data_IF_561863592322
#
_entry.id   IF_561863592322
#
_cell.length_a   1.000
_cell.length_b   1.000
_cell.length_c   1.000
_cell.angle_alpha   90.00
_cell.angle_beta   90.00
_cell.angle_gamma   90.00
#
_symmetry.space_group_name_H-M   'P 1'
#
loop_
_entity.id
_entity.type
_entity.pdbx_description
1 polymer ?
#
# COMPACT_ATOMS: atom_id res chain seq x y z
N UNK A 1 16.61 20.02 23.05
CA UNK A 1 15.13 20.27 22.66
C UNK A 1 14.24 19.39 23.58
N UNK A 2 13.18 19.49 23.32
CA UNK A 2 11.88 18.96 24.36
C UNK A 2 11.71 17.42 24.35
N UNK A 3 12.09 16.74 23.19
CA UNK A 3 12.53 15.19 22.80
C UNK A 3 13.39 14.76 23.86
N UNK A 4 14.60 15.29 23.79
CA UNK A 4 15.63 15.33 24.91
C UNK A 4 15.51 15.17 26.30
N UNK A 5 14.49 16.29 26.27
CA UNK A 5 13.92 16.48 27.99
C UNK A 5 13.50 15.19 28.34
N UNK A 6 12.51 14.08 27.79
CA UNK A 6 11.49 13.97 27.68
C UNK A 6 12.66 12.64 28.16
N UNK A 7 13.89 12.14 27.46
CA UNK A 7 14.44 10.75 27.81
C UNK A 7 14.90 10.57 29.10
N UNK A 8 14.85 11.95 29.89
CA UNK A 8 15.66 12.26 30.99
C UNK A 8 14.79 12.31 32.00
N UNK A 9 13.75 12.79 31.57
CA UNK A 9 12.12 12.85 32.73
C UNK A 9 11.88 11.89 33.36
N UNK A 10 11.37 12.06 34.50
CA UNK A 10 10.89 10.54 35.64
C UNK A 10 9.27 10.85 35.10
N UNK A 11 9.08 9.29 35.38
CA UNK A 11 7.51 8.89 34.77
C UNK A 11 6.38 9.75 35.18
N UNK A 12 6.69 10.81 36.47
CA UNK A 12 5.49 11.30 36.76
C UNK A 12 5.90 12.74 36.56
N UNK A 13 6.98 13.17 36.22
CA UNK A 13 7.03 14.82 35.05
C UNK A 13 5.80 13.95 33.83
N UNK A 14 5.57 15.41 33.07
CA UNK A 14 4.92 15.70 31.94
C UNK A 14 5.60 15.33 30.77
N UNK A 15 6.97 15.93 30.83
CA UNK A 15 7.96 15.21 30.07
C UNK A 15 9.02 14.53 30.26
N UNK A 16 8.03 12.91 29.80
CA UNK A 16 9.25 11.70 30.14
C UNK A 16 9.30 10.92 28.74
N UNK A 17 10.13 9.61 28.79
CA UNK A 17 10.01 8.92 28.23
C UNK A 17 8.86 7.99 27.30
N UNK A 18 7.91 8.12 28.13
CA UNK A 18 7.11 6.69 28.41
C UNK A 18 5.62 7.81 27.58
N UNK A 19 5.54 9.21 27.57
CA UNK A 19 4.83 9.63 27.19
C UNK A 19 5.58 9.75 25.18
N UNK A 20 6.72 9.76 24.48
CA UNK A 20 7.16 9.62 23.62
C UNK A 20 6.64 8.49 23.40
N UNK A 21 7.16 6.95 23.85
CA UNK A 21 5.87 5.69 23.26
C UNK A 21 4.93 5.65 23.13
N UNK A 22 4.21 6.01 24.26
CA UNK A 22 2.46 6.09 23.57
C UNK A 22 2.19 7.03 22.72
N UNK A 23 2.69 7.98 22.05
CA UNK A 23 2.47 9.39 21.03
C UNK A 23 3.51 8.78 19.52
N UNK A 24 4.25 8.08 19.70
CA UNK A 24 5.22 7.45 18.57
C UNK A 24 5.59 6.41 18.64
N UNK A 25 5.24 5.01 19.41
CA UNK A 25 5.91 3.55 19.39
C UNK A 25 7.16 3.27 19.63
N UNK A 26 7.20 2.93 19.07
CA UNK A 26 9.11 1.85 19.21
C UNK A 26 10.14 3.44 18.23
N UNK A 27 9.46 4.19 17.54
CA UNK A 27 9.51 5.14 16.54
C UNK A 27 10.48 6.23 17.87
N UNK A 28 9.69 6.17 18.95
CA UNK A 28 10.29 7.23 19.88
C UNK A 28 11.59 7.35 20.08
N UNK A 29 12.36 5.45 20.13
CA UNK A 29 14.19 5.89 20.31
C UNK A 29 14.37 6.22 19.58
N UNK A 30 14.62 6.22 17.88
CA UNK A 30 14.87 6.79 17.04
C UNK A 30 14.93 8.44 17.22
N UNK A 31 13.62 9.25 17.80
CA UNK A 31 13.48 10.80 18.08
C UNK A 31 14.45 11.19 19.38
N UNK A 32 14.37 9.99 20.09
CA UNK A 32 15.54 9.97 21.22
C UNK A 32 16.57 10.16 20.96
N UNK A 33 17.05 9.27 20.32
CA UNK A 33 18.72 9.42 19.26
C UNK A 33 18.94 10.67 18.67
N UNK A 34 17.91 10.61 17.67
CA UNK A 34 18.49 12.28 16.97
C UNK A 34 18.23 13.26 17.71
N UNK A 35 17.75 13.31 18.59
CA UNK A 35 17.36 14.49 19.26
C UNK A 35 18.97 14.98 20.55
N UNK A 36 19.63 13.43 20.83
CA UNK A 36 21.06 13.57 21.15
C UNK A 36 21.97 13.55 20.26
N UNK A 37 21.40 13.61 18.68
CA UNK A 37 22.60 14.05 17.92
C UNK A 37 23.30 12.79 17.50
N UNK A 38 22.86 11.34 17.93
CA UNK A 38 22.96 10.44 17.48
C UNK A 38 22.55 9.65 16.40
N UNK A 39 23.01 9.16 15.16
CA UNK A 39 22.57 8.27 13.96
C UNK A 39 23.13 6.92 13.56
N UNK A 40 22.64 5.94 14.19
CA UNK A 40 22.99 4.52 13.89
C UNK A 40 23.02 4.04 12.26
N UNK A 41 22.64 4.90 11.84
CA UNK A 41 22.35 4.28 9.91
C UNK A 41 23.44 5.51 9.33
N UNK A 42 24.45 4.48 9.07
CA UNK A 42 25.19 5.24 8.44
C UNK A 42 25.28 5.20 6.77
N UNK A 43 25.38 5.66 5.92
CA UNK A 43 25.39 5.96 4.17
C UNK A 43 26.26 4.18 3.79
N UNK A 44 27.04 3.45 4.51
CA UNK A 44 27.63 2.49 4.48
C UNK A 44 26.99 1.36 4.45
N UNK A 45 25.52 1.61 6.03
CA UNK A 45 24.63 0.18 6.12
C UNK A 45 23.78 0.33 4.94
N UNK A 46 23.15 1.85 4.49
CA UNK A 46 22.27 2.37 4.10
C UNK A 46 22.76 1.41 2.37
N UNK A 47 23.69 1.32 2.14
CA UNK A 47 24.43 1.05 0.74
C UNK A 47 24.15 -0.29 1.04
N UNK A 48 24.71 -1.03 1.87
CA UNK A 48 25.31 -2.63 2.52
C UNK A 48 23.34 -3.39 2.53
N UNK A 49 22.33 -2.65 2.78
CA UNK A 49 21.56 -3.39 2.93
C UNK A 49 20.43 -3.97 2.14
N UNK A 50 20.63 -5.26 2.70
CA UNK A 50 19.68 -6.29 1.34
C UNK A 50 18.49 -6.27 1.92
N UNK A 51 17.18 -5.96 1.30
CA UNK A 51 15.31 -6.39 2.00
C UNK A 51 15.71 -7.76 2.35
N UNK A 52 15.02 -8.32 3.45
CA UNK A 52 14.49 -9.30 3.52
C UNK A 52 13.06 -9.76 2.63
N UNK A 53 12.43 -8.74 2.14
CA UNK A 53 11.26 -8.98 1.29
C UNK A 53 11.48 -9.03 -0.11
N UNK A 54 10.82 -9.81 -1.26
CA UNK A 54 11.39 -10.44 -2.16
C UNK A 54 10.30 -9.84 -2.95
N UNK A 55 9.45 -8.66 -3.01
CA UNK A 55 8.08 -8.10 -3.84
C UNK A 55 8.88 -7.02 -4.78
N UNK A 56 8.21 -7.01 -5.57
CA UNK A 56 8.04 -5.92 -6.59
C UNK A 56 6.26 -5.26 -6.29
N UNK A 57 6.12 -4.06 -6.29
CA UNK A 57 5.01 -3.37 -6.37
C UNK A 57 4.91 -1.85 -7.51
N UNK A 58 3.89 -2.03 -7.99
CA UNK A 58 3.60 -0.78 -8.49
C UNK A 58 2.14 -0.48 -8.25
N UNK A 59 2.01 0.89 -8.12
CA UNK A 59 0.51 1.75 -7.62
C UNK A 59 0.29 2.44 -8.59
N UNK A 60 -0.81 3.16 -8.81
CA UNK A 60 -0.88 3.94 -9.55
C UNK A 60 -2.50 4.58 -9.15
N UNK A 61 -2.41 5.88 -9.66
CA UNK A 61 -3.97 6.62 -8.76
C UNK A 61 -4.23 7.04 -10.25
N UNK A 62 -5.67 6.84 -10.68
CA UNK A 62 -6.31 7.30 -11.95
C UNK A 62 -6.73 8.82 -11.73
N UNK A 63 -6.47 9.62 -12.70
CA UNK A 63 -6.79 10.53 -12.79
C UNK A 63 -8.40 11.36 -12.61
N UNK A 64 -9.06 10.56 -13.50
CA UNK A 64 -10.61 9.89 -12.97
C UNK A 64 -11.23 8.47 -12.62
N UNK A 65 -12.17 8.69 -12.50
CA UNK A 65 -13.06 7.89 -11.98
C UNK A 65 -12.84 6.52 -13.19
N UNK A 66 -12.56 5.57 -13.27
CA UNK A 66 -12.64 4.76 -14.35
C UNK A 66 -13.95 3.54 -14.24
N UNK A 67 -14.72 2.70 -15.52
CA UNK A 67 -15.27 1.93 -14.97
C UNK A 67 -14.60 0.84 -15.13
N UNK A 68 -15.43 -0.26 -14.85
CA UNK A 68 -14.66 -1.64 -14.52
C UNK A 68 -13.69 -2.24 -16.08
N UNK A 69 -14.10 -1.80 -17.32
CA UNK A 69 -13.71 -2.52 -18.60
C UNK A 69 -12.06 -1.68 -18.27
N UNK A 70 -11.84 -0.26 -18.17
CA UNK A 70 -11.03 0.91 -18.05
C UNK A 70 -10.35 0.43 -17.22
N UNK A 71 -10.41 0.23 -15.98
CA UNK A 71 -9.71 -0.23 -14.99
C UNK A 71 -8.77 -1.89 -15.24
N UNK A 72 -9.81 -2.64 -15.91
CA UNK A 72 -9.08 -3.93 -16.05
C UNK A 72 -8.09 -3.44 -17.34
N UNK A 73 -8.46 -3.08 -18.17
CA UNK A 73 -6.95 -2.75 -18.92
C UNK A 73 -5.65 -1.95 -18.48
N UNK A 74 -6.22 -1.03 -17.24
CA UNK A 74 -4.79 -0.82 -17.14
C UNK A 74 -4.37 -1.65 -15.79
N UNK A 75 -4.85 -2.40 -14.99
CA UNK A 75 -4.34 -3.57 -14.50
C UNK A 75 -3.60 -4.51 -15.28
N UNK A 76 -3.90 -4.89 -16.41
CA UNK A 76 -3.23 -5.43 -17.53
C UNK A 76 -1.60 -4.48 -17.82
N UNK A 77 -2.26 -3.79 -18.28
CA UNK A 77 -0.75 -2.47 -18.06
C UNK A 77 0.39 -2.35 -17.09
N UNK A 78 -0.10 -2.68 -15.81
CA UNK A 78 0.77 -2.45 -14.51
C UNK A 78 1.03 -3.88 -14.46
N UNK A 79 0.46 -4.67 -15.20
CA UNK A 79 0.78 -6.38 -15.21
C UNK A 79 2.39 -6.35 -16.07
N UNK A 80 2.29 -5.93 -17.35
CA UNK A 80 3.31 -6.00 -18.10
C UNK A 80 4.70 -5.11 -17.97
N UNK A 81 4.16 -4.08 -17.13
CA UNK A 81 5.40 -2.74 -16.59
C UNK A 81 6.00 -4.10 -15.58
N UNK A 82 5.51 -4.56 -15.04
CA UNK A 82 5.95 -5.23 -13.58
C UNK A 82 6.71 -6.68 -14.54
N UNK A 83 6.25 -7.11 -15.42
CA UNK A 83 6.95 -8.28 -15.77
C UNK A 83 8.53 -7.94 -16.54
N UNK A 84 8.05 -6.57 -17.31
CA UNK A 84 10.05 -5.73 -17.96
C UNK A 84 10.19 -5.58 -16.38
N UNK A 85 10.03 -5.16 -15.57
CA UNK A 85 10.98 -5.23 -14.34
C UNK A 85 11.73 -6.37 -13.82
N UNK A 86 10.87 -7.45 -13.56
CA UNK A 86 11.21 -8.54 -12.80
C UNK A 86 12.35 -9.35 -14.37
N UNK A 87 12.31 -8.98 -15.68
CA UNK A 87 13.06 -9.43 -16.67
C UNK A 87 14.26 -8.79 -16.54
N UNK A 88 14.15 -7.61 -16.47
CA UNK A 88 15.16 -6.69 -15.98
C UNK A 88 16.50 -7.09 -15.14
N UNK A 89 15.71 -7.10 -13.54
CA UNK A 89 16.14 -7.66 -12.90
C UNK A 89 16.51 -9.61 -12.35
N UNK A 90 16.19 -9.92 -13.40
CA UNK A 90 16.50 -10.91 -13.54
C UNK A 90 16.03 -12.14 -12.61
N UNK A 91 14.74 -11.67 -12.19
CA UNK A 91 13.68 -12.49 -11.48
C UNK A 91 12.38 -12.98 -11.94
N UNK A 92 11.85 -14.05 -10.97
CA UNK A 92 10.69 -14.57 -11.42
C UNK A 92 9.93 -14.66 -10.22
N UNK A 93 8.46 -13.99 -10.02
CA UNK A 93 7.13 -14.10 -9.38
C UNK A 93 6.85 -15.38 -9.34
N UNK A 94 6.35 -16.08 -7.92
CA UNK A 94 5.62 -17.58 -7.65
C UNK A 94 3.86 -16.64 -7.51
N UNK A 95 3.71 -15.86 -7.21
CA UNK A 95 2.27 -14.80 -6.90
C UNK A 95 2.41 -13.58 -6.83
N UNK A 96 0.86 -13.27 -7.84
CA UNK A 96 0.38 -11.92 -8.03
C UNK A 96 -0.72 -11.77 -6.54
N UNK A 97 -0.72 -10.18 -6.67
CA UNK A 97 -1.52 -9.58 -5.52
C UNK A 97 -1.83 -8.67 -6.33
N UNK A 98 -2.92 -8.46 -6.47
CA UNK A 98 -3.74 -6.93 -6.86
C UNK A 98 -4.67 -6.46 -5.84
N UNK A 99 -4.63 -5.21 -5.55
CA UNK A 99 -5.36 -4.42 -4.53
C UNK A 99 -5.87 -3.32 -5.19
N UNK A 100 -7.25 -2.79 -5.31
CA UNK A 100 -8.40 -2.04 -6.03
C UNK A 100 -9.24 -1.29 -5.17
N UNK A 101 -8.64 0.12 -5.08
CA UNK A 101 -9.66 1.05 -4.99
C UNK A 101 -10.45 1.87 -5.44
N UNK A 102 -11.58 1.84 -4.96
CA UNK A 102 -12.96 2.30 -5.30
C UNK A 102 -13.07 4.06 -5.43
N UNK A 103 -13.75 4.59 -6.40
CA UNK A 103 -13.93 6.43 -5.90
C UNK A 103 -15.15 6.58 -5.29
N UNK A 104 -14.84 7.58 -4.47
CA UNK A 104 -15.72 8.10 -3.29
C UNK A 104 -17.59 8.79 -4.00
N UNK A 105 -17.13 9.16 -5.49
CA UNK A 105 -18.71 9.15 -6.28
C UNK A 105 -19.05 7.98 -6.27
N UNK A 106 -18.69 6.99 -6.00
CA UNK A 106 -19.80 5.44 -6.11
C UNK A 106 -20.85 5.91 -4.92
N UNK A 107 -20.77 6.60 -3.72
CA UNK A 107 -21.52 7.11 -2.79
C UNK A 107 -22.20 8.54 -2.59
N UNK A 108 -21.27 9.25 -3.17
CA UNK A 108 -21.55 10.52 -3.10
C UNK A 108 -23.20 11.00 -3.15
N UNK A 109 -23.96 9.97 -4.01
CA UNK A 109 -25.21 10.50 -4.39
C UNK A 109 -26.12 9.79 -3.23
N UNK A 110 -27.40 9.99 -2.44
CA UNK A 110 -28.07 9.50 -1.46
C UNK A 110 -28.98 7.95 -2.20
N UNK A 111 -29.05 8.02 -3.33
CA UNK A 111 -29.73 7.01 -4.03
C UNK A 111 -28.13 5.76 -4.22
N UNK A 112 -27.40 6.24 -4.74
CA UNK A 112 -26.57 5.24 -4.60
C UNK A 112 -25.86 4.56 -3.17
N UNK A 113 -26.02 5.33 -2.25
CA UNK A 113 -25.47 4.92 -0.23
C UNK A 113 -26.35 4.28 -0.34
N UNK A 114 -27.77 4.16 -0.59
CA UNK A 114 -29.03 3.19 -0.08
C UNK A 114 -28.93 1.77 -1.26
N UNK A 115 -28.69 1.48 -2.37
CA UNK A 115 -28.09 0.68 -3.03
C UNK A 115 -27.07 -0.06 -3.24
N UNK A 116 -25.90 0.30 -2.36
CA UNK A 116 -24.79 -0.29 -2.25
C UNK A 116 -24.46 -0.67 -0.70
N UNK A 117 -24.82 -2.24 -0.57
CA UNK A 117 -24.58 -3.06 0.20
C UNK A 117 -23.41 -3.43 0.58
N UNK A 118 -22.39 -3.54 0.10
CA UNK A 118 -21.03 -3.80 0.28
C UNK A 118 -20.43 -3.09 2.05
N UNK A 119 -19.04 -3.51 2.16
CA UNK A 119 -18.55 -2.37 3.09
C UNK A 119 -18.26 -1.15 2.48
N UNK A 120 -18.16 0.04 3.38
CA UNK A 120 -17.30 0.99 3.62
C UNK A 120 -16.62 1.46 4.43
N UNK A 121 -15.26 2.55 3.91
CA UNK A 121 -14.58 2.69 4.95
C UNK A 121 -14.32 4.29 4.65
N UNK A 122 -14.00 4.84 5.76
CA UNK A 122 -13.52 6.05 5.52
C UNK A 122 -12.06 6.34 4.96
N UNK A 123 -11.83 7.49 4.30
CA UNK A 123 -10.79 7.72 3.51
C UNK A 123 -10.20 8.85 4.52
N UNK A 124 -9.04 8.84 3.74
CA UNK A 124 -7.72 10.32 4.86
C UNK A 124 -8.38 11.29 4.72
N UNK A 125 -9.75 11.78 3.91
CA UNK A 125 -10.16 13.25 4.03
C UNK A 125 -11.81 13.02 4.43
N UNK A 126 -11.95 12.13 5.76
CA UNK A 126 -13.12 11.92 5.96
C UNK A 126 -14.49 10.99 5.15
N UNK A 127 -14.41 11.03 3.69
CA UNK A 127 -15.13 10.80 2.57
C UNK A 127 -15.54 9.30 3.02
N UNK A 128 -16.93 8.58 3.34
CA UNK A 128 -17.28 7.36 2.54
C UNK A 128 -17.09 6.89 1.21
N UNK A 129 -16.25 5.99 1.33
CA UNK A 129 -15.80 5.13 -0.23
C UNK A 129 -16.01 3.52 0.36
N UNK A 130 -16.45 2.97 -0.65
CA UNK A 130 -16.67 1.73 -0.86
C UNK A 130 -14.99 1.07 -0.61
N UNK A 131 -14.94 -0.24 0.36
CA UNK A 131 -14.17 -0.88 0.82
C UNK A 131 -13.15 -1.24 -0.36
N UNK A 132 -11.58 -1.47 -0.48
CA UNK A 132 -10.76 -1.64 -1.27
C UNK A 132 -11.02 -3.25 -1.89
N UNK A 133 -10.89 -3.60 -2.55
CA UNK A 133 -10.99 -4.89 -2.88
C UNK A 133 -9.56 -5.56 -2.96
N UNK A 134 -8.95 -7.07 -2.22
CA UNK A 134 -8.29 -7.34 -2.34
C UNK A 134 -8.24 -8.58 -2.85
N UNK A 135 -7.10 -9.37 -3.73
CA UNK A 135 -6.72 -10.67 -4.35
C UNK A 135 -5.37 -11.09 -4.67
N UNK A 136 -5.42 -12.09 -4.91
CA UNK A 136 -4.16 -12.97 -5.08
C UNK A 136 -4.23 -13.86 -6.07
N UNK A 137 -2.96 -14.28 -6.96
CA UNK A 137 -3.01 -15.80 -7.56
C UNK A 137 -2.23 -16.44 -6.92
N UNK A 138 -1.88 -17.25 -7.21
CA UNK A 138 -0.35 -17.98 -7.39
C UNK A 138 -0.37 -18.96 -8.53
N UNK A 139 1.00 -18.53 -9.62
CA UNK A 139 1.43 -18.87 -10.29
C UNK A 139 2.04 -20.28 -10.63
N UNK A 140 1.39 -21.52 -11.63
CA UNK A 140 1.55 -22.71 -11.01
C UNK A 140 3.00 -22.99 -11.80
N UNK A 141 3.61 -22.06 -11.89
CA UNK A 141 5.11 -21.88 -12.29
C UNK A 141 5.38 -20.83 -12.49
N UNK A 142 6.69 -20.71 -11.23
CA UNK A 142 7.42 -19.33 -11.12
C UNK A 142 7.76 -18.44 -12.71
N UNK A 143 7.40 -17.32 -12.56
CA UNK A 143 7.35 -16.21 -14.32
C UNK A 143 8.11 -15.27 -14.17
N UNK A 144 8.29 -15.05 -15.15
CA UNK A 144 8.40 -13.32 -15.32
C UNK A 144 7.83 -12.87 -16.49
N UNK A 145 7.38 -13.74 -17.38
CA UNK A 145 6.24 -13.65 -18.95
C UNK A 145 5.29 -12.69 -18.87
N UNK A 146 5.27 -11.24 -19.32
CA UNK A 146 4.00 -10.79 -19.59
C UNK A 146 2.72 -11.30 -19.46
N UNK A 147 2.38 -12.10 -21.02
CA UNK A 147 1.27 -13.06 -21.08
C UNK A 147 0.99 -13.32 -20.11
N UNK A 148 1.51 -14.33 -19.06
CA UNK A 148 1.32 -15.11 -17.83
C UNK A 148 0.79 -13.96 -16.95
N UNK A 149 1.66 -12.93 -16.52
CA UNK A 149 1.25 -12.00 -15.29
C UNK A 149 -0.05 -10.87 -15.79
N UNK A 150 0.17 -10.86 -17.35
CA UNK A 150 -1.07 -10.04 -17.84
C UNK A 150 -2.53 -10.68 -17.47
N UNK A 151 -2.51 -11.72 -17.61
CA UNK A 151 -3.69 -13.60 -17.74
C UNK A 151 -3.91 -13.16 -15.78
N UNK A 152 -2.96 -13.46 -14.83
CA UNK A 152 -3.24 -13.47 -13.87
C UNK A 152 -3.72 -12.24 -13.67
N UNK A 153 -3.17 -11.48 -13.48
CA UNK A 153 -3.47 -10.25 -13.27
C UNK A 153 -5.04 -9.69 -14.10
N UNK A 154 -5.95 -9.91 -14.59
CA UNK A 154 -7.05 -9.83 -15.46
C UNK A 154 -7.78 -11.10 -14.63
N UNK A 155 -7.90 -12.04 -14.46
CA UNK A 155 -8.02 -13.35 -13.42
C UNK A 155 -8.24 -13.19 -11.80
N UNK A 156 -7.19 -11.93 -11.43
CA UNK A 156 -7.70 -12.01 -10.21
C UNK A 156 -8.35 -10.35 -9.93
N UNK A 157 -8.74 -9.77 -11.00
CA UNK A 157 -9.30 -8.59 -11.28
C UNK A 157 -10.55 -8.39 -11.36
N UNK A 158 -10.99 -9.64 -12.02
CA UNK A 158 -11.90 -10.22 -12.48
C UNK A 158 -13.11 -11.22 -11.64
N UNK A 159 -12.79 -11.60 -10.67
CA UNK A 159 -12.88 -12.38 -9.56
C UNK A 159 -13.01 -11.13 -8.64
N UNK A 160 -12.67 -10.20 -7.94
CA UNK A 160 -12.62 -9.55 -6.80
C UNK A 160 -13.07 -8.33 -7.01
N UNK A 161 -13.18 -7.38 -8.53
CA UNK A 161 -13.75 -6.26 -8.73
C UNK A 161 -15.38 -6.15 -8.94
N UNK A 162 -15.98 -5.40 -8.25
CA UNK A 162 -17.31 -5.30 -8.07
C UNK A 162 -17.55 -4.32 -9.88
N UNK A 163 -17.73 -4.72 -10.76
CA UNK A 163 -18.47 -4.28 -11.80
C UNK A 163 -19.55 -3.25 -12.01
N UNK A 164 -20.12 -2.75 -10.58
CA UNK A 164 -21.15 -1.85 -10.84
C UNK A 164 -20.17 -0.46 -10.38
N UNK A 165 -19.15 -0.52 -9.79
CA UNK A 165 -18.27 0.13 -9.28
C UNK A 165 -16.99 1.07 -10.01
N UNK A 166 -17.01 2.63 -10.21
CA UNK A 166 -15.94 2.84 -10.49
C UNK A 166 -14.29 3.04 -9.57
N UNK A 167 -13.59 2.43 -10.62
CA UNK A 167 -11.86 2.75 -9.30
C UNK A 167 -11.11 3.27 -10.18
N UNK A 168 -11.05 3.76 -8.56
CA UNK A 168 -9.89 4.94 -8.98
C UNK A 168 -8.28 5.02 -8.10
#
# INVERSE_FOLDING_TARGET
GDIARCSLGKPEELHNEELLYRLFGVQAELLIDHAWGWEPCTIAAIKDYRPKSSSLSSGQVLPEPYPHEKARLIVREMADQLSLELVEKGLVCSQFMLDIGYDAENLSAPAQQRSYHGLTKTDRYGRAVPAAAHGSANLSVPASSARILMQAAAEVFDRIADSRLSVR
#
